data_IF_998832771471
#
_entry.id   IF_998832771471
#
_cell.length_a   1.000
_cell.length_b   1.000
_cell.length_c   1.000
_cell.angle_alpha   90.00
_cell.angle_beta   90.00
_cell.angle_gamma   90.00
#
_symmetry.space_group_name_H-M   'P 1'
#
loop_
_entity.id
_entity.type
_entity.pdbx_description
1 polymer ?
#
# COMPACT_ATOMS: atom_id res chain seq x y z
N UNK A 1 -29.50 56.15 -22.05
CA UNK A 1 -28.23 56.32 -21.37
C UNK A 1 -28.25 56.04 -19.99
N UNK A 2 -27.42 55.44 -19.62
CA UNK A 2 -26.47 54.51 -19.79
C UNK A 2 -26.15 53.21 -18.57
N UNK A 3 -26.01 52.06 -18.47
CA UNK A 3 -24.63 51.51 -17.98
C UNK A 3 -25.16 51.84 -16.49
N UNK A 4 -25.22 50.05 -14.99
CA UNK A 4 -25.09 48.85 -15.65
C UNK A 4 -25.96 48.27 -14.34
N UNK A 5 -26.33 47.11 -14.85
CA UNK A 5 -26.71 45.99 -13.91
C UNK A 5 -26.41 44.71 -14.81
N UNK A 6 -25.39 44.20 -14.37
CA UNK A 6 -24.53 42.95 -14.78
C UNK A 6 -23.94 41.93 -13.60
N UNK A 7 -24.54 41.65 -12.52
CA UNK A 7 -23.70 40.46 -11.95
C UNK A 7 -24.77 39.29 -12.04
N UNK A 8 -24.63 38.84 -13.05
CA UNK A 8 -24.84 37.22 -12.83
C UNK A 8 -24.06 36.59 -13.16
N UNK A 9 -23.71 35.92 -11.64
CA UNK A 9 -23.07 34.82 -10.83
C UNK A 9 -22.87 33.56 -12.14
N UNK A 10 -22.81 33.43 -12.91
CA UNK A 10 -22.26 32.20 -13.58
C UNK A 10 -21.76 31.54 -13.00
N UNK A 11 -22.19 30.56 -12.38
CA UNK A 11 -21.36 29.20 -12.06
C UNK A 11 -20.76 28.35 -13.30
N UNK A 12 -19.72 28.81 -13.43
CA UNK A 12 -19.06 27.62 -14.38
C UNK A 12 -18.39 26.43 -13.61
N UNK A 13 -19.24 25.72 -13.62
CA UNK A 13 -19.00 24.09 -13.89
C UNK A 13 -18.82 23.68 -15.27
N UNK A 14 -17.24 23.76 -15.97
CA UNK A 14 -16.80 23.11 -16.56
C UNK A 14 -16.85 21.81 -16.30
N UNK A 15 -18.47 20.81 -16.58
CA UNK A 15 -17.48 19.42 -16.61
C UNK A 15 -17.29 19.01 -18.05
N UNK A 16 -15.97 18.58 -18.13
CA UNK A 16 -15.13 17.85 -19.10
C UNK A 16 -15.90 16.55 -19.01
N UNK A 17 -17.28 15.86 -19.98
CA UNK A 17 -17.03 14.49 -19.89
C UNK A 17 -16.47 13.60 -21.00
N UNK A 18 -15.10 13.46 -20.97
CA UNK A 18 -14.57 12.95 -21.66
C UNK A 18 -13.40 11.68 -20.71
N UNK A 19 -14.08 10.39 -20.99
CA UNK A 19 -13.20 9.47 -20.14
C UNK A 19 -12.90 9.54 -18.50
N UNK A 20 -12.79 8.29 -17.84
CA UNK A 20 -12.77 7.85 -17.02
C UNK A 20 -11.56 8.30 -16.22
N UNK A 21 -11.52 8.52 -14.86
CA UNK A 21 -10.83 8.36 -13.62
C UNK A 21 -9.64 9.60 -13.23
N UNK A 22 -10.14 10.44 -12.77
CA UNK A 22 -9.81 11.73 -11.56
C UNK A 22 -10.50 12.08 -10.46
N UNK A 23 -10.32 11.07 -9.24
CA UNK A 23 -10.74 12.08 -8.09
C UNK A 23 -10.23 13.70 -8.14
N UNK A 24 -10.64 14.68 -7.24
CA UNK A 24 -9.79 16.24 -7.53
C UNK A 24 -8.81 16.06 -6.13
N UNK A 25 -8.03 16.79 -6.19
CA UNK A 25 -6.82 16.61 -5.56
C UNK A 25 -7.03 17.81 -4.75
N UNK A 26 -8.33 19.00 -4.07
CA UNK A 26 -8.40 19.25 -3.56
C UNK A 26 -9.83 20.36 -3.64
N UNK A 27 -10.50 20.22 -3.15
CA UNK A 27 -11.44 21.37 -3.15
C UNK A 27 -11.35 22.65 -2.33
N UNK A 28 -10.89 23.23 -3.31
CA UNK A 28 -10.35 25.10 -2.96
C UNK A 28 -11.86 25.81 -2.52
N UNK A 29 -12.97 25.62 -1.25
CA UNK A 29 -13.86 26.21 -1.11
C UNK A 29 -12.61 27.69 -0.39
N UNK A 30 -12.96 28.73 -1.39
CA UNK A 30 -12.57 29.96 -1.00
C UNK A 30 -13.76 30.80 -0.39
N UNK A 31 -13.49 31.08 1.36
CA UNK A 31 -14.24 31.73 2.01
C UNK A 31 -14.58 33.43 1.18
N UNK A 32 -15.52 33.53 0.46
CA UNK A 32 -15.76 35.00 0.90
C UNK A 32 -15.97 35.34 1.90
N UNK A 33 -15.08 36.59 2.23
CA UNK A 33 -15.50 37.87 3.33
C UNK A 33 -16.59 38.35 1.96
N UNK A 34 -17.94 38.67 2.25
CA UNK A 34 -18.35 39.63 2.45
C UNK A 34 -17.70 40.67 2.81
N UNK A 35 -17.24 41.25 2.07
CA UNK A 35 -16.68 42.81 2.76
C UNK A 35 -17.87 43.55 3.33
N UNK A 36 -18.51 42.67 4.44
CA UNK A 36 -18.79 44.46 5.26
C UNK A 36 -18.42 45.88 4.55
N UNK A 37 -18.95 46.10 3.79
CA UNK A 37 -18.93 47.77 3.13
C UNK A 37 -19.86 48.32 4.26
N UNK A 38 -19.44 48.20 5.52
CA UNK A 38 -20.12 49.00 6.54
C UNK A 38 -20.12 50.74 6.91
N UNK A 39 -19.41 51.16 5.74
CA UNK A 39 -18.80 52.72 5.55
C UNK A 39 -19.72 53.69 4.63
N UNK A 40 -20.93 52.83 3.69
CA UNK A 40 -21.68 53.41 2.79
C UNK A 40 -23.18 53.58 3.48
N UNK A 41 -23.79 53.39 4.26
CA UNK A 41 -24.94 54.28 4.98
C UNK A 41 -24.92 55.68 4.66
N UNK A 42 -23.78 56.41 4.87
CA UNK A 42 -23.91 57.90 4.92
C UNK A 42 -23.98 58.21 3.08
N UNK A 43 -23.48 57.39 2.18
CA UNK A 43 -23.49 57.78 0.82
C UNK A 43 -24.84 58.34 0.14
N UNK A 44 -26.11 58.03 0.72
CA UNK A 44 -27.17 57.91 0.18
C UNK A 44 -27.85 59.08 0.43
N UNK A 45 -27.30 59.76 1.34
CA UNK A 45 -27.69 61.18 1.64
C UNK A 45 -26.69 62.47 1.10
N UNK A 46 -25.75 61.96 -0.43
CA UNK A 46 -24.73 63.14 -0.83
C UNK A 46 -25.59 62.84 -2.52
N UNK A 47 -25.77 61.68 -2.66
CA UNK A 47 -25.86 61.46 -4.13
C UNK A 47 -27.17 61.91 -4.95
N UNK A 48 -28.51 62.61 -4.08
CA UNK A 48 -29.54 63.64 -4.46
C UNK A 48 -29.43 65.27 -4.60
N UNK A 49 -27.99 65.41 -4.21
CA UNK A 49 -27.72 67.13 -4.33
C UNK A 49 -27.57 67.24 -5.74
N UNK A 50 -27.38 66.65 -6.68
CA UNK A 50 -26.80 66.87 -7.75
C UNK A 50 -27.37 66.74 -9.19
N UNK A 51 -28.90 67.05 -8.71
CA UNK A 51 -29.89 67.42 -9.67
C UNK A 51 -31.02 67.74 -9.75
N UNK A 52 -30.75 69.21 -8.85
CA UNK A 52 -31.64 70.22 -8.69
C UNK A 52 -31.62 71.51 -8.84
N UNK A 53 -31.03 72.09 -10.29
CA UNK A 53 -31.63 73.08 -10.77
C UNK A 53 -32.93 72.95 -11.44
N UNK A 54 -34.08 73.18 -11.12
CA UNK A 54 -34.51 74.02 -10.77
C UNK A 54 -35.89 74.21 -9.78
N UNK A 55 -35.85 75.43 -9.35
CA UNK A 55 -37.27 75.68 -8.47
C UNK A 55 -37.82 74.79 -7.02
N UNK A 56 -37.18 76.01 -6.03
CA UNK A 56 -37.68 76.06 -4.93
C UNK A 56 -39.46 76.02 -4.66
N UNK A 57 -39.71 74.91 -4.02
CA UNK A 57 -40.92 74.30 -4.22
C UNK A 57 -41.52 75.13 -2.66
N UNK A 58 -42.14 75.87 -2.58
CA UNK A 58 -42.72 76.14 -1.25
C UNK A 58 -43.80 75.51 -0.59
N UNK A 59 -44.18 76.19 0.57
CA UNK A 59 -45.01 75.33 1.25
C UNK A 59 -46.87 74.87 1.39
N UNK A 60 -47.26 75.68 0.11
CA UNK A 60 -47.95 75.53 -0.50
C UNK A 60 -48.38 74.01 -1.52
N UNK A 61 -48.13 73.80 -1.77
CA UNK A 61 -48.51 72.17 -2.31
C UNK A 61 -49.11 71.50 -1.66
N UNK A 62 -50.33 71.38 -1.97
CA UNK A 62 -51.65 70.48 -1.08
C UNK A 62 -51.20 68.77 -0.83
N UNK A 63 -50.37 68.26 -2.23
CA UNK A 63 -49.64 66.98 -1.74
C UNK A 63 -48.32 66.72 -1.28
N UNK A 64 -47.40 67.63 -0.45
CA UNK A 64 -46.46 67.55 -0.03
C UNK A 64 -46.41 66.71 1.10
N UNK A 65 -47.30 66.69 1.90
CA UNK A 65 -47.78 65.37 3.08
C UNK A 65 -47.94 64.23 2.39
N UNK A 66 -48.54 64.62 1.22
CA UNK A 66 -48.99 62.93 1.20
C UNK A 66 -47.73 61.94 0.20
N UNK A 67 -46.80 63.15 -0.61
CA UNK A 67 -45.96 62.46 -1.08
C UNK A 67 -44.85 61.53 0.32
N UNK A 68 -44.44 62.66 1.41
CA UNK A 68 -43.82 62.59 2.07
C UNK A 68 -43.79 61.08 3.08
N UNK A 69 -45.58 60.72 3.13
CA UNK A 69 -45.97 59.68 3.67
C UNK A 69 -45.55 58.37 2.85
N UNK A 70 -45.95 58.33 1.17
CA UNK A 70 -45.80 57.66 0.27
C UNK A 70 -44.37 57.35 0.14
N UNK A 71 -43.22 58.08 0.03
CA UNK A 71 -41.94 58.09 0.39
C UNK A 71 -41.70 57.05 1.56
N UNK A 72 -42.40 57.50 2.53
CA UNK A 72 -41.30 56.81 4.09
C UNK A 72 -42.14 55.62 4.12
N UNK A 73 -43.17 54.77 3.50
CA UNK A 73 -44.04 53.58 3.44
C UNK A 73 -43.02 52.80 2.64
N UNK A 74 -42.74 53.47 1.18
CA UNK A 74 -42.17 52.78 0.41
C UNK A 74 -40.54 52.29 0.94
N UNK A 75 -39.99 53.21 2.04
CA UNK A 75 -38.44 52.91 2.21
C UNK A 75 -38.66 52.30 3.55
N UNK A 76 -39.63 52.38 4.38
CA UNK A 76 -40.31 51.37 5.54
C UNK A 76 -40.29 49.54 4.68
N UNK A 77 -41.08 49.76 3.67
CA UNK A 77 -41.39 48.27 2.66
C UNK A 77 -40.03 47.73 1.72
N UNK A 78 -39.15 48.54 1.45
CA UNK A 78 -37.49 48.81 0.85
C UNK A 78 -36.80 47.83 2.12
N UNK A 79 -36.94 48.59 3.42
CA UNK A 79 -35.90 48.01 4.13
C UNK A 79 -36.31 46.67 5.19
N UNK A 80 -37.60 46.43 5.16
CA UNK A 80 -38.19 45.42 5.46
C UNK A 80 -38.24 44.41 4.57
N UNK A 81 -38.23 44.11 3.45
CA UNK A 81 -37.60 43.67 2.93
C UNK A 81 -36.14 43.00 2.31
N UNK A 82 -35.63 43.97 2.54
CA UNK A 82 -33.82 43.88 2.10
C UNK A 82 -33.42 42.91 3.96
N UNK A 83 -34.13 43.40 4.98
CA UNK A 83 -33.53 42.91 6.10
C UNK A 83 -34.19 41.68 6.32
N UNK A 84 -35.46 41.38 5.42
CA UNK A 84 -35.51 39.61 5.47
C UNK A 84 -34.90 38.65 4.22
N UNK A 85 -34.62 39.40 3.71
CA UNK A 85 -33.17 38.76 2.53
C UNK A 85 -31.93 38.54 3.32
N UNK A 86 -31.64 39.65 4.36
CA UNK A 86 -30.52 39.35 5.03
C UNK A 86 -30.22 38.54 5.71
N UNK A 87 -31.49 37.99 6.55
CA UNK A 87 -31.86 36.57 7.46
C UNK A 87 -31.76 35.82 6.41
N UNK A 88 -32.32 35.55 5.34
CA UNK A 88 -32.04 34.31 5.03
C UNK A 88 -30.95 33.98 4.09
N UNK A 89 -30.18 35.19 3.73
CA UNK A 89 -28.88 34.89 2.74
C UNK A 89 -27.63 34.24 4.47
N UNK A 90 -28.26 34.68 5.48
CA UNK A 90 -26.99 34.70 6.78
C UNK A 90 -27.45 33.33 7.03
N UNK A 91 -28.73 32.63 6.94
CA UNK A 91 -28.98 31.24 7.43
C UNK A 91 -28.47 30.01 6.37
N UNK A 92 -28.55 30.69 4.92
CA UNK A 92 -28.24 29.87 4.04
C UNK A 92 -26.39 29.58 3.78
N UNK A 93 -25.97 30.53 4.32
CA UNK A 93 -24.24 31.03 4.35
C UNK A 93 -23.94 30.19 5.85
N UNK A 94 -24.43 29.87 6.92
CA UNK A 94 -24.27 29.30 8.08
C UNK A 94 -25.24 27.62 7.56
N UNK A 95 -25.40 27.10 6.52
CA UNK A 95 -25.56 26.04 6.03
C UNK A 95 -24.47 25.42 4.66
N UNK A 96 -23.86 26.57 4.26
CA UNK A 96 -22.77 26.05 3.14
C UNK A 96 -21.75 25.68 3.91
N UNK A 97 -21.58 26.74 5.57
CA UNK A 97 -20.18 26.52 6.55
C UNK A 97 -20.30 25.26 6.85
N UNK A 98 -21.43 24.84 7.35
CA UNK A 98 -21.94 23.51 8.05
C UNK A 98 -21.49 22.25 6.76
N UNK A 99 -21.76 22.63 5.94
CA UNK A 99 -21.80 21.65 4.76
C UNK A 99 -19.87 21.60 4.23
N UNK A 100 -20.00 22.54 4.43
CA UNK A 100 -17.98 22.95 4.07
C UNK A 100 -17.38 21.56 4.83
N UNK A 101 -17.52 22.22 6.43
CA UNK A 101 -16.91 21.45 7.41
C UNK A 101 -16.86 19.62 6.92
N UNK A 102 -18.57 19.87 7.02
CA UNK A 102 -18.58 17.78 6.74
C UNK A 102 -17.57 17.58 5.68
N UNK A 103 -17.39 18.13 4.59
CA UNK A 103 -17.14 17.56 2.99
C UNK A 103 -15.34 17.54 3.78
N UNK A 104 -15.14 18.66 4.44
CA UNK A 104 -13.77 18.27 4.32
C UNK A 104 -13.44 17.24 5.88
N UNK A 105 -13.99 17.54 6.57
CA UNK A 105 -14.05 15.67 7.49
C UNK A 105 -13.97 14.20 6.66
N UNK A 106 -15.08 14.14 5.62
CA UNK A 106 -15.18 13.52 4.87
C UNK A 106 -14.01 13.11 3.74
N UNK A 107 -13.50 14.19 3.86
CA UNK A 107 -12.36 14.09 2.51
C UNK A 107 -11.29 13.46 3.57
N UNK A 108 -10.93 14.15 4.88
CA UNK A 108 -9.44 13.64 5.15
C UNK A 108 -10.07 11.93 6.02
N UNK A 109 -11.08 11.35 6.02
CA UNK A 109 -11.13 10.57 6.57
C UNK A 109 -11.20 9.50 4.73
N UNK A 110 -11.59 9.62 3.93
CA UNK A 110 -11.33 9.28 2.79
C UNK A 110 -9.67 9.37 2.26
N UNK A 111 -9.30 10.26 2.52
CA UNK A 111 -7.53 10.03 2.22
C UNK A 111 -6.91 9.61 3.21
N UNK A 112 -7.58 9.27 4.76
CA UNK A 112 -6.41 8.00 5.43
C UNK A 112 -6.55 6.28 5.26
N UNK A 113 -8.29 6.91 4.31
CA UNK A 113 -8.51 4.81 4.14
C UNK A 113 -7.87 4.65 2.91
N UNK A 114 -7.79 5.57 1.88
CA UNK A 114 -6.83 5.60 0.93
C UNK A 114 -5.56 5.49 0.95
N UNK A 115 -4.62 5.68 1.91
CA UNK A 115 -3.44 5.70 2.69
C UNK A 115 -3.29 4.32 3.09
N UNK A 116 -3.75 4.02 3.58
CA UNK A 116 -3.82 2.43 4.36
C UNK A 116 -4.07 1.62 3.53
N UNK A 117 -5.13 1.74 2.54
CA UNK A 117 -5.38 0.72 1.31
C UNK A 117 -4.14 0.64 0.41
N UNK A 118 -2.99 1.90 0.55
CA UNK A 118 -1.96 1.80 -0.58
C UNK A 118 -1.04 0.88 0.23
N UNK A 119 -0.97 1.27 1.59
CA UNK A 119 0.32 0.76 2.21
C UNK A 119 -0.02 -1.17 1.88
N UNK A 120 -1.45 -1.61 2.67
CA UNK A 120 -1.94 -2.91 2.88
C UNK A 120 -1.28 -3.63 1.31
N UNK A 121 -1.72 -2.82 -0.06
CA UNK A 121 -1.31 -2.82 -0.79
C UNK A 121 0.15 -3.23 -1.64
N UNK A 122 1.10 -2.49 -1.11
CA UNK A 122 2.29 -2.63 -0.88
C UNK A 122 2.88 -4.02 -0.41
N UNK A 123 2.53 -4.01 0.99
CA UNK A 123 3.07 -5.05 2.00
C UNK A 123 2.70 -6.73 1.47
N UNK A 124 1.55 -6.59 0.59
CA UNK A 124 0.86 -7.71 0.01
C UNK A 124 1.49 -8.76 -1.05
N UNK A 125 2.67 -9.87 -0.97
CA UNK A 125 2.77 -10.55 -2.26
C UNK A 125 2.12 -11.68 -3.18
N UNK A 126 2.54 -11.54 -4.35
CA UNK A 126 1.95 -12.10 -5.39
C UNK A 126 0.36 -11.79 -5.57
N UNK A 127 -0.19 -12.97 -5.47
CA UNK A 127 -1.66 -13.65 -5.51
C UNK A 127 -2.00 -13.37 -4.29
N UNK A 128 -1.51 -13.11 -3.14
CA UNK A 128 -2.91 -12.14 -2.06
C UNK A 128 -3.13 -10.86 -2.20
N UNK A 129 -2.19 -10.02 -3.30
CA UNK A 129 -2.54 -9.07 -4.17
C UNK A 129 -3.50 -8.99 -4.20
N UNK A 130 -4.76 -8.18 -4.22
CA UNK A 130 -6.03 -7.85 -4.63
C UNK A 130 -5.67 -6.95 -6.16
N UNK A 131 -7.11 -7.00 -6.70
CA UNK A 131 -6.88 -6.73 -8.29
C UNK A 131 -6.85 -5.02 -8.03
N UNK A 132 -7.57 -4.56 -7.02
CA UNK A 132 -7.65 -3.33 -6.88
C UNK A 132 -6.24 -2.96 -6.51
N UNK A 133 -5.24 -3.85 -5.85
CA UNK A 133 -4.01 -3.14 -5.33
C UNK A 133 -2.84 -3.14 -7.01
N UNK A 134 -3.49 -3.33 -8.03
CA UNK A 134 -2.87 -3.26 -9.45
C UNK A 134 -2.89 -1.78 -9.71
N UNK A 135 -1.62 -1.57 -9.90
CA UNK A 135 -1.76 -0.06 -10.70
C UNK A 135 -2.74 0.13 -11.43
N UNK A 136 -3.61 0.92 -11.76
CA UNK A 136 -4.36 1.72 -13.16
C UNK A 136 -3.45 2.20 -14.05
N UNK A 137 -3.47 0.84 -14.85
CA UNK A 137 -2.59 1.39 -16.14
C UNK A 137 -1.34 1.88 -15.92
N UNK A 138 -0.23 1.24 -16.77
CA UNK A 138 1.43 1.90 -17.14
C UNK A 138 1.42 3.25 -17.34
N UNK A 139 1.18 4.23 -15.91
CA UNK A 139 1.52 5.49 -16.57
C UNK A 139 3.06 5.52 -16.06
N UNK A 140 3.20 5.83 -17.13
CA UNK A 140 4.53 6.33 -17.64
C UNK A 140 5.05 7.43 -16.75
N UNK A 141 5.75 6.97 -15.06
CA UNK A 141 6.59 7.71 -14.21
C UNK A 141 7.96 7.33 -15.39
N UNK A 142 8.51 8.59 -15.77
CA UNK A 142 9.70 8.67 -15.96
C UNK A 142 10.56 9.03 -14.61
N UNK A 143 10.57 7.98 -13.87
CA UNK A 143 11.91 8.53 -13.06
C UNK A 143 13.00 9.18 -13.33
N UNK A 144 13.76 10.01 -12.74
CA UNK A 144 14.79 10.65 -12.56
C UNK A 144 15.68 9.15 -12.17
N UNK A 145 16.46 8.86 -13.06
CA UNK A 145 17.85 7.41 -13.75
C UNK A 145 18.18 7.20 -12.35
N UNK A 146 17.97 7.42 -10.92
CA UNK A 146 18.88 7.02 -9.95
C UNK A 146 17.76 4.97 -9.71
N UNK A 147 18.90 4.34 -10.37
CA UNK A 147 19.05 3.09 -11.08
C UNK A 147 18.24 2.55 -9.22
N UNK A 148 17.22 1.76 -9.76
CA UNK A 148 16.94 0.70 -8.78
C UNK A 148 18.10 -0.26 -8.20
N UNK A 149 17.89 -0.27 -6.93
CA UNK A 149 19.07 -1.16 -6.39
C UNK A 149 18.86 -2.81 -6.92
N UNK A 150 19.63 -3.57 -7.02
CA UNK A 150 19.70 -5.08 -7.35
C UNK A 150 19.23 -5.71 -6.43
N UNK A 151 19.10 -5.88 -4.84
CA UNK A 151 18.91 -6.86 -3.84
C UNK A 151 19.32 -5.39 -2.45
N UNK A 152 19.27 -6.12 -1.47
CA UNK A 152 19.42 -5.74 0.17
C UNK A 152 20.55 -5.16 0.19
N UNK A 153 21.96 -6.00 -0.04
CA UNK A 153 23.24 -5.36 -0.33
C UNK A 153 23.44 -4.05 -0.77
N UNK A 154 22.67 -4.20 -2.27
CA UNK A 154 22.86 -2.90 -2.96
C UNK A 154 22.29 -1.96 -1.79
N UNK A 155 21.41 -1.71 -1.45
CA UNK A 155 20.49 -0.84 -0.63
C UNK A 155 21.29 -0.39 0.44
N UNK A 156 21.63 -1.56 1.47
CA UNK A 156 22.75 -1.34 2.13
C UNK A 156 23.62 -0.34 1.63
N UNK A 157 24.28 -0.84 0.77
CA UNK A 157 26.18 0.03 0.40
C UNK A 157 25.59 1.47 -0.61
N UNK A 158 24.47 1.62 -0.33
CA UNK A 158 23.64 2.73 -0.74
C UNK A 158 23.93 4.12 0.53
N UNK A 159 23.66 3.38 1.78
CA UNK A 159 23.83 3.87 3.19
C UNK A 159 22.65 3.39 3.87
N UNK A 160 21.41 3.09 3.12
CA UNK A 160 19.93 2.48 3.97
C UNK A 160 20.57 1.18 4.72
N UNK A 161 20.70 1.64 5.97
CA UNK A 161 20.99 0.73 6.94
C UNK A 161 19.65 -0.07 7.98
N UNK A 162 18.56 0.63 7.46
CA UNK A 162 17.32 0.17 8.26
C UNK A 162 16.96 -1.07 7.80
N UNK A 163 16.24 -2.31 8.54
CA UNK A 163 15.38 -3.29 8.53
C UNK A 163 13.91 -2.74 7.90
N UNK A 164 13.78 -3.51 6.59
CA UNK A 164 12.22 -2.97 6.35
C UNK A 164 12.36 -3.33 4.95
N UNK A 165 10.88 -2.74 4.36
CA UNK A 165 10.24 -3.28 2.88
C UNK A 165 11.14 -2.20 1.75
N UNK A 166 12.03 -3.00 1.05
CA UNK A 166 12.30 -2.18 0.14
C UNK A 166 11.79 -2.54 -1.63
N UNK A 167 12.01 -1.65 -2.30
CA UNK A 167 11.47 -2.03 -3.66
C UNK A 167 13.17 -2.64 -4.59
N UNK A 168 13.21 -3.88 -4.94
CA UNK A 168 14.54 -4.49 -5.75
C UNK A 168 14.06 -4.68 -7.50
N UNK A 169 15.50 -4.60 -7.76
CA UNK A 169 14.99 -5.06 -9.31
C UNK A 169 16.60 -6.04 -9.74
N UNK A 170 16.48 -7.29 -9.70
CA UNK A 170 17.76 -7.96 -9.79
C UNK A 170 18.41 -7.71 -11.38
N UNK A 171 19.32 -8.02 -11.07
CA UNK A 171 19.84 -8.14 -12.59
C UNK A 171 19.73 -8.87 -13.37
N UNK A 172 19.41 -7.88 -14.71
CA UNK A 172 18.95 -8.76 -15.82
C UNK A 172 16.75 -9.03 -15.94
N UNK A 173 16.55 -8.84 -14.33
CA UNK A 173 15.56 -8.90 -14.08
C UNK A 173 14.16 -7.40 -14.99
N UNK A 174 13.71 -7.82 -15.83
CA UNK A 174 12.70 -6.79 -16.73
C UNK A 174 11.69 -6.01 -15.83
N UNK A 175 11.83 -6.81 -14.14
CA UNK A 175 10.23 -6.57 -13.44
C UNK A 175 11.18 -5.85 -12.25
N UNK A 176 10.94 -4.72 -11.11
CA UNK A 176 11.31 -4.55 -10.28
C UNK A 176 9.70 -5.37 -9.07
N UNK A 177 10.28 -5.58 -7.91
CA UNK A 177 9.58 -6.35 -6.93
C UNK A 177 9.71 -5.74 -5.68
N UNK A 178 8.98 -5.72 -4.23
CA UNK A 178 9.47 -5.52 -3.31
C UNK A 178 9.76 -6.59 -2.32
N UNK A 179 10.42 -6.46 -1.52
CA UNK A 179 11.13 -7.54 -0.83
C UNK A 179 11.25 -6.70 1.18
N UNK A 180 11.17 -7.97 1.80
CA UNK A 180 11.62 -7.76 2.97
C UNK A 180 12.87 -7.74 3.72
N UNK A 181 14.12 -6.83 3.66
CA UNK A 181 15.44 -6.59 3.97
C UNK A 181 15.83 -6.34 5.22
N UNK A 182 16.33 -7.54 5.55
CA UNK A 182 17.13 -7.21 7.16
C UNK A 182 18.73 -6.72 7.08
N UNK A 183 18.62 -5.84 7.17
CA UNK A 183 19.97 -5.02 7.09
C UNK A 183 20.78 -5.62 8.55
N UNK A 184 20.51 -6.21 9.57
CA UNK A 184 21.25 -6.25 11.23
C UNK A 184 22.08 -7.63 11.06
N UNK A 185 21.35 -9.05 10.58
CA UNK A 185 22.22 -9.84 10.65
C UNK A 185 22.96 -10.29 9.88
N UNK A 186 24.13 -10.22 10.35
CA UNK A 186 25.26 -11.05 10.09
C UNK A 186 26.28 -9.89 8.87
N UNK A 187 26.17 -8.98 9.35
CA UNK A 187 26.67 -7.49 8.38
C UNK A 187 25.10 -7.33 7.53
N UNK A 188 24.26 -7.94 7.52
CA UNK A 188 23.09 -6.97 7.13
C UNK A 188 22.82 -7.85 5.41
N UNK A 189 22.04 -6.74 4.59
CA UNK A 189 21.63 -7.34 3.24
C UNK A 189 20.87 -8.64 3.16
N UNK A 190 20.40 -8.82 3.36
CA UNK A 190 19.53 -10.20 3.56
C UNK A 190 18.10 -9.61 3.13
N UNK A 191 17.74 -10.40 1.92
CA UNK A 191 16.61 -10.67 1.30
C UNK A 191 15.72 -12.06 2.42
N UNK A 192 14.49 -11.76 3.06
CA UNK A 192 13.67 -12.63 3.28
C UNK A 192 12.83 -13.25 2.22
N UNK A 193 13.17 -14.74 1.60
CA UNK A 193 12.21 -15.07 0.81
C UNK A 193 11.28 -16.03 1.50
N UNK A 194 10.95 -16.56 3.08
CA UNK A 194 10.37 -16.88 3.23
C UNK A 194 10.05 -16.53 5.12
N UNK A 195 8.60 -16.58 6.06
CA UNK A 195 8.63 -16.39 7.23
C UNK A 195 7.54 -16.71 7.84
N UNK A 196 7.85 -17.82 9.01
CA UNK A 196 6.68 -18.20 9.50
C UNK A 196 6.65 -17.92 10.96
N UNK A 197 6.18 -17.81 11.41
CA UNK A 197 5.91 -17.41 13.77
C UNK A 197 4.64 -17.33 13.91
N UNK A 198 3.63 -17.51 13.46
CA UNK A 198 2.12 -17.14 13.98
C UNK A 198 1.30 -17.88 13.49
N UNK A 199 1.25 -18.29 12.32
CA UNK A 199 0.15 -19.76 11.34
C UNK A 199 -0.80 -18.71 10.71
N UNK A 200 -0.68 -17.30 10.70
CA UNK A 200 -1.67 -16.63 9.73
C UNK A 200 -1.68 -16.33 8.58
N UNK A 201 -1.10 -17.42 8.02
CA UNK A 201 -0.67 -18.07 6.83
C UNK A 201 -0.98 -19.21 6.30
N UNK A 202 -2.10 -19.72 5.14
CA UNK A 202 -1.80 -21.35 5.13
C UNK A 202 -0.61 -21.29 3.93
N UNK A 203 -0.12 -22.36 4.03
CA UNK A 203 1.42 -22.64 3.37
C UNK A 203 0.61 -24.02 2.79
N UNK A 204 -0.81 -24.83 2.78
CA UNK A 204 -1.24 -25.75 1.67
C UNK A 204 -1.64 -24.91 0.41
N UNK A 205 -0.96 -24.79 -0.59
CA UNK A 205 -1.21 -23.48 -1.38
C UNK A 205 -0.83 -24.57 -3.13
N UNK A 206 -1.69 -24.10 -4.05
CA UNK A 206 -1.31 -25.22 -5.28
C UNK A 206 -0.08 -24.25 -6.16
N UNK A 207 0.39 -24.81 -7.31
CA UNK A 207 1.77 -24.65 -7.77
C UNK A 207 1.54 -22.71 -8.04
N UNK A 208 0.42 -22.53 -8.47
CA UNK A 208 0.45 -20.81 -9.25
C UNK A 208 0.72 -20.15 -7.91
N UNK A 209 0.22 -20.37 -6.58
CA UNK A 209 0.34 -19.71 -5.55
C UNK A 209 2.01 -19.99 -5.11
N UNK A 210 2.54 -21.07 -5.01
CA UNK A 210 4.47 -21.06 -4.93
C UNK A 210 4.75 -20.03 -6.18
N UNK A 211 4.16 -20.07 -7.39
CA UNK A 211 4.80 -19.47 -8.40
C UNK A 211 5.28 -18.44 -8.21
N UNK A 212 4.29 -17.49 -7.94
CA UNK A 212 3.93 -15.99 -8.04
C UNK A 212 4.22 -15.26 -6.43
N UNK A 213 4.29 -16.22 -5.27
CA UNK A 213 3.84 -15.97 -4.29
C UNK A 213 3.04 -15.60 -3.56
N UNK A 214 3.32 -15.52 -1.67
CA UNK A 214 1.76 -14.95 -1.16
C UNK A 214 1.93 -14.56 0.48
N UNK A 215 1.13 -14.18 0.78
CA UNK A 215 1.00 -13.76 2.39
C UNK A 215 1.40 -12.02 2.25
N UNK A 216 2.15 -11.50 2.91
CA UNK A 216 2.52 -10.07 3.77
C UNK A 216 4.04 -9.99 3.81
N UNK A 217 4.43 -8.90 3.47
CA UNK A 217 6.15 -8.71 3.82
C UNK A 217 6.09 -8.03 5.43
N UNK A 218 4.97 -7.78 5.89
CA UNK A 218 5.21 -7.57 7.35
C UNK A 218 4.83 -8.67 8.21
N UNK A 219 4.11 -9.64 7.74
CA UNK A 219 3.64 -11.12 8.25
C UNK A 219 4.11 -12.15 8.22
N UNK A 220 3.43 -13.16 7.81
CA UNK A 220 4.10 -14.61 7.53
C UNK A 220 3.72 -14.83 5.79
N UNK A 221 4.91 -15.15 5.32
CA UNK A 221 4.53 -14.72 3.46
C UNK A 221 5.82 -15.86 3.12
N UNK A 222 5.38 -16.00 1.17
CA UNK A 222 6.17 -16.62 0.87
C UNK A 222 6.45 -16.18 -0.50
N UNK A 223 7.81 -15.57 -0.50
CA UNK A 223 8.38 -14.57 -1.79
C UNK A 223 7.92 -15.12 -3.47
N UNK A 224 7.80 -16.41 -3.47
CA UNK A 224 7.40 -16.63 -4.91
C UNK A 224 8.67 -17.28 -5.58
N UNK A 225 8.75 -18.30 -6.39
CA UNK A 225 9.74 -19.52 -7.48
C UNK A 225 10.27 -18.19 -8.21
N UNK A 226 9.36 -17.75 -8.59
CA UNK A 226 9.76 -17.06 -9.69
C UNK A 226 10.69 -15.63 -9.41
N UNK A 227 10.49 -14.91 -7.92
CA UNK A 227 11.48 -13.84 -7.87
C UNK A 227 12.84 -14.92 -6.74
N UNK A 228 12.86 -16.20 -6.37
CA UNK A 228 13.95 -16.64 -5.87
C UNK A 228 14.59 -16.94 -7.19
N UNK A 229 14.10 -17.35 -8.13
CA UNK A 229 14.90 -18.03 -9.44
C UNK A 229 15.59 -16.70 -9.81
N UNK A 230 15.16 -15.53 -10.04
CA UNK A 230 15.20 -14.57 -10.52
C UNK A 230 16.93 -13.75 -9.76
N UNK A 231 16.67 -14.13 -8.32
CA UNK A 231 17.33 -13.67 -7.25
C UNK A 231 18.59 -14.86 -7.00
N UNK A 232 18.68 -15.72 -7.66
CA UNK A 232 19.87 -16.84 -7.45
C UNK A 232 20.62 -17.12 -9.11
N UNK A 233 19.71 -16.95 -10.27
CA UNK A 233 20.34 -17.32 -11.46
C UNK A 233 21.79 -17.00 -11.74
N UNK A 234 22.02 -15.52 -11.48
CA UNK A 234 23.08 -15.01 -12.16
C UNK A 234 24.62 -14.74 -10.97
N UNK A 235 24.42 -14.43 -9.88
CA UNK A 235 25.22 -14.90 -8.73
C UNK A 235 25.24 -15.77 -7.70
N UNK A 236 26.50 -16.07 -7.28
CA UNK A 236 26.77 -17.09 -6.12
C UNK A 236 25.49 -16.54 -5.13
N UNK A 237 24.56 -17.55 -4.15
CA UNK A 237 23.93 -16.32 -3.22
C UNK A 237 23.73 -17.82 -2.25
N UNK A 238 24.21 -16.63 -1.09
CA UNK A 238 23.77 -17.26 0.05
C UNK A 238 22.85 -17.55 0.57
N UNK A 239 22.47 -18.73 1.51
CA UNK A 239 20.98 -18.61 2.17
C UNK A 239 21.23 -19.23 3.45
N UNK A 240 20.42 -18.03 4.46
CA UNK A 240 20.15 -18.19 5.74
C UNK A 240 18.96 -18.99 6.28
N UNK A 241 18.80 -19.98 6.94
CA UNK A 241 17.77 -20.72 7.64
C UNK A 241 18.00 -20.69 8.94
N UNK A 242 16.93 -19.69 9.52
CA UNK A 242 17.02 -19.97 11.18
C UNK A 242 15.59 -20.34 11.48
N UNK A 243 15.81 -21.31 12.68
CA UNK A 243 14.69 -22.05 13.05
C UNK A 243 14.21 -21.50 14.48
N UNK A 244 12.68 -21.24 14.83
CA UNK A 244 12.48 -21.46 16.22
C UNK A 244 11.83 -22.51 16.85
N UNK A 245 12.14 -23.07 17.92
CA UNK A 245 11.12 -24.34 18.05
C UNK A 245 10.62 -23.82 19.43
N UNK A 246 9.55 -24.40 19.69
CA UNK A 246 8.28 -23.95 20.78
C UNK A 246 8.89 -23.33 22.47
N UNK A 247 10.40 -23.55 22.96
CA UNK A 247 10.76 -22.87 23.72
C UNK A 247 11.08 -21.88 22.92
N UNK A 248 11.44 -21.44 22.40
CA UNK A 248 11.98 -19.71 22.08
C UNK A 248 13.81 -20.13 21.80
N UNK A 249 13.68 -21.35 21.24
CA UNK A 249 15.27 -22.15 21.36
C UNK A 249 15.56 -21.49 19.79
N UNK A 250 16.32 -20.85 19.54
CA UNK A 250 17.03 -20.47 18.12
C UNK A 250 18.08 -20.88 17.56
N UNK A 251 17.92 -21.41 16.25
CA UNK A 251 19.36 -22.58 15.42
C UNK A 251 18.83 -21.76 14.28
N UNK A 252 20.02 -22.42 13.17
CA UNK A 252 20.49 -22.10 12.19
C UNK A 252 21.16 -22.44 11.63
N UNK A 253 20.82 -22.85 10.10
CA UNK A 253 21.25 -23.30 9.35
C UNK A 253 21.91 -22.33 7.92
N UNK A 254 23.10 -22.60 7.68
CA UNK A 254 23.74 -21.56 6.85
C UNK A 254 24.46 -22.33 5.47
N UNK A 255 24.18 -21.64 3.90
CA UNK A 255 24.81 -22.56 2.92
C UNK A 255 25.34 -21.37 2.36
N UNK A 256 26.71 -21.30 1.62
CA UNK A 256 27.24 -20.45 0.87
C UNK A 256 27.01 -20.40 -0.47
N UNK A 257 26.06 -21.54 -1.07
CA UNK A 257 25.57 -21.66 -2.44
C UNK A 257 24.12 -22.07 -2.39
N UNK A 258 23.25 -21.03 -2.93
CA UNK A 258 21.89 -21.72 -3.01
C UNK A 258 21.35 -21.31 -4.28
N UNK A 259 20.96 -22.10 -5.49
CA UNK A 259 20.07 -21.24 -6.58
C UNK A 259 18.96 -22.59 -6.90
N UNK A 260 18.10 -22.51 -7.44
CA UNK A 260 17.49 -22.84 -8.29
C UNK A 260 17.20 -22.84 -9.79
N UNK A 261 16.75 -23.71 -10.51
CA UNK A 261 16.88 -24.06 -12.00
C UNK A 261 15.15 -23.22 -12.06
N UNK A 262 14.84 -22.81 -13.68
CA UNK A 262 13.53 -22.48 -14.12
C UNK A 262 12.38 -23.45 -14.21
N UNK A 263 11.32 -22.67 -14.36
CA UNK A 263 10.43 -23.03 -14.26
C UNK A 263 10.17 -24.33 -15.28
N UNK A 264 10.84 -24.49 -16.58
CA UNK A 264 10.17 -25.50 -17.01
C UNK A 264 11.51 -26.83 -16.68
N UNK A 265 11.91 -26.45 -15.96
CA UNK A 265 13.02 -27.49 -14.70
C UNK A 265 12.31 -28.08 -13.75
N UNK A 266 10.82 -27.14 -13.57
CA UNK A 266 10.23 -27.42 -12.18
C UNK A 266 10.68 -26.53 -10.79
N UNK A 267 11.54 -25.77 -11.53
CA UNK A 267 11.66 -25.10 -10.24
C UNK A 267 12.95 -25.70 -9.69
N UNK A 268 13.77 -26.36 -9.97
CA UNK A 268 14.61 -27.75 -9.00
C UNK A 268 15.73 -27.04 -8.20
N UNK A 269 16.14 -27.58 -7.49
CA UNK A 269 16.98 -27.11 -6.47
C UNK A 269 18.76 -27.56 -6.86
N UNK A 270 19.08 -26.27 -7.58
CA UNK A 270 20.36 -27.06 -8.94
C UNK A 270 21.87 -26.35 -8.01
N UNK A 271 21.56 -25.74 -7.22
CA UNK A 271 22.90 -25.55 -6.17
C UNK A 271 21.97 -25.56 -4.46
N UNK A 272 22.47 -26.08 -3.85
CA UNK A 272 23.30 -26.09 -2.30
C UNK A 272 24.07 -26.65 -2.17
N UNK A 273 25.21 -25.48 -1.10
CA UNK A 273 26.44 -26.22 -0.78
C UNK A 273 26.88 -25.12 0.24
N UNK A 274 28.15 -26.09 0.90
CA UNK A 274 29.20 -24.70 2.03
C UNK A 274 28.40 -24.69 3.16
N UNK A 275 27.70 -25.85 3.86
CA UNK A 275 27.06 -26.03 5.33
C UNK A 275 27.54 -25.76 6.54
N UNK A 276 26.82 -24.51 7.08
CA UNK A 276 27.69 -24.66 8.53
C UNK A 276 26.33 -24.36 9.54
N UNK A 277 26.37 -24.37 10.47
CA UNK A 277 25.19 -24.20 11.22
C UNK A 277 25.22 -25.37 12.75
N UNK A 278 24.24 -24.88 13.42
CA UNK A 278 24.10 -25.52 14.84
C UNK A 278 23.03 -26.50 15.16
N UNK A 279 22.54 -27.11 13.61
CA UNK A 279 21.37 -28.37 13.22
C UNK A 279 22.10 -29.01 12.08
N UNK A 280 21.89 -30.27 12.05
CA UNK A 280 22.04 -31.42 11.06
C UNK A 280 21.70 -30.83 9.74
N UNK A 281 22.53 -30.66 8.37
CA UNK A 281 22.30 -30.24 6.81
C UNK A 281 20.71 -30.93 6.64
N UNK A 282 19.58 -30.81 6.50
CA UNK A 282 18.12 -31.47 6.49
C UNK A 282 18.09 -30.61 4.55
N UNK A 283 19.00 -30.18 4.31
CA UNK A 283 18.41 -29.61 2.45
C UNK A 283 19.04 -30.67 1.67
N UNK A 284 20.27 -31.00 2.49
CA UNK A 284 21.21 -31.81 1.21
C UNK A 284 20.99 -32.72 0.63
N UNK A 285 19.65 -33.79 1.18
CA UNK A 285 18.87 -34.78 0.59
C UNK A 285 17.92 -34.06 -0.54
N UNK A 286 17.39 -32.82 -0.41
CA UNK A 286 17.02 -31.94 -1.58
C UNK A 286 17.17 -31.90 -2.81
N UNK A 287 18.41 -31.62 -3.16
CA UNK A 287 19.56 -31.67 -3.74
C UNK A 287 19.32 -32.21 -5.18
N UNK A 288 19.10 -31.39 -6.32
CA UNK A 288 18.48 -31.71 -7.73
C UNK A 288 17.01 -31.63 -8.11
N UNK A 289 16.24 -31.85 -6.69
CA UNK A 289 14.61 -32.35 -6.76
C UNK A 289 13.95 -31.15 -7.20
N UNK A 290 13.31 -31.16 -7.93
CA UNK A 290 12.10 -30.81 -8.05
C UNK A 290 10.95 -29.88 -7.15
N UNK A 291 10.61 -29.05 -7.63
CA UNK A 291 9.62 -28.25 -6.22
C UNK A 291 8.64 -28.90 -6.41
N UNK A 292 7.45 -29.51 -5.40
CA UNK A 292 6.05 -29.86 -5.40
C UNK A 292 5.00 -29.43 -4.44
N UNK A 293 4.33 -28.99 -5.22
CA UNK A 293 2.93 -28.52 -4.46
C UNK A 293 1.84 -29.54 -4.95
N UNK A 294 0.53 -29.44 -3.88
CA UNK A 294 -0.77 -30.38 -3.58
C UNK A 294 -1.20 -30.74 -4.90
N UNK A 295 -0.96 -29.81 -5.86
CA UNK A 295 -1.34 -29.85 -7.05
C UNK A 295 -0.46 -30.27 -8.53
N UNK A 296 0.73 -30.21 -8.20
CA UNK A 296 1.82 -30.32 -8.85
C UNK A 296 2.63 -31.71 -8.55
N UNK A 297 2.20 -32.83 -8.29
CA UNK A 297 3.58 -33.61 -8.13
C UNK A 297 4.61 -33.67 -8.79
N UNK A 298 6.14 -33.60 -8.30
CA UNK A 298 7.28 -33.42 -9.43
C UNK A 298 8.24 -34.28 -8.30
N UNK A 299 7.81 -35.22 -7.32
CA UNK A 299 8.40 -35.70 -6.17
C UNK A 299 9.03 -37.34 -6.85
N UNK A 300 9.61 -38.13 -6.29
CA UNK A 300 10.08 -39.35 -6.48
C UNK A 300 9.33 -40.19 -5.80
N UNK A 301 8.23 -39.89 -5.01
CA UNK A 301 7.75 -40.93 -4.10
C UNK A 301 6.54 -41.74 -5.00
N UNK A 302 6.20 -42.76 -4.78
CA UNK A 302 4.96 -43.19 -4.85
C UNK A 302 3.90 -42.40 -4.84
N UNK A 303 3.82 -41.51 -3.81
CA UNK A 303 2.60 -41.01 -3.64
C UNK A 303 2.93 -39.13 -3.12
N UNK A 304 2.33 -38.82 -3.50
CA UNK A 304 2.62 -37.48 -3.45
C UNK A 304 2.99 -36.29 -2.09
N UNK A 305 4.11 -36.34 -1.88
CA UNK A 305 4.83 -36.11 -0.15
C UNK A 305 4.42 -34.77 -0.16
N UNK A 306 3.81 -33.68 -1.12
CA UNK A 306 3.03 -32.31 -1.11
C UNK A 306 1.80 -32.78 0.02
N UNK A 307 0.81 -33.60 -1.09
CA UNK A 307 -0.63 -33.79 -0.38
C UNK A 307 -0.67 -34.47 1.09
N UNK A 308 0.34 -35.48 1.30
CA UNK A 308 0.81 -36.37 2.31
C UNK A 308 0.97 -35.40 3.55
N UNK A 309 2.02 -34.37 3.38
CA UNK A 309 2.74 -33.99 4.42
C UNK A 309 2.51 -32.18 4.31
N UNK A 310 1.16 -31.87 3.35
CA UNK A 310 0.66 -30.39 3.64
C UNK A 310 1.17 -28.92 3.65
N UNK A 311 2.31 -29.30 2.59
CA UNK A 311 2.99 -28.27 2.41
C UNK A 311 3.39 -28.15 0.94
N UNK A 312 4.70 -27.35 0.30
CA UNK A 312 5.52 -27.85 -0.49
C UNK A 312 6.32 -27.56 -0.66
N UNK A 313 7.24 -28.16 -1.17
CA UNK A 313 9.22 -28.31 -1.44
C UNK A 313 9.49 -28.68 -2.59
N UNK A 314 11.14 -28.97 -2.05
CA UNK A 314 11.77 -29.20 -2.89
C UNK A 314 11.92 -31.35 -2.63
N UNK A 315 10.66 -31.98 -2.56
CA UNK A 315 11.00 -33.26 -1.60
C UNK A 315 11.46 -34.14 -2.86
N UNK A 316 11.46 -35.19 -2.14
CA UNK A 316 12.44 -36.72 -2.60
C UNK A 316 11.91 -37.89 -2.70
N UNK A 317 11.41 -38.38 -1.34
CA UNK A 317 10.66 -39.80 -1.07
C UNK A 317 10.66 -39.64 0.66
N UNK A 318 10.48 -38.26 1.49
CA UNK A 318 9.67 -37.20 1.11
C UNK A 318 10.65 -36.06 1.25
N UNK A 319 11.09 -36.12 2.88
CA UNK A 319 12.03 -35.00 3.03
C UNK A 319 12.65 -35.34 4.02
N UNK A 320 13.81 -34.18 4.47
CA UNK A 320 14.08 -34.10 5.34
C UNK A 320 14.25 -32.77 6.43
N UNK A 321 13.43 -31.88 5.75
CA UNK A 321 13.05 -30.54 5.70
C UNK A 321 11.77 -30.60 5.28
N UNK A 322 10.95 -29.41 6.01
CA UNK A 322 9.61 -29.09 4.80
C UNK A 322 9.22 -27.98 6.25
N UNK A 323 9.72 -27.01 5.58
CA UNK A 323 9.39 -25.55 6.29
C UNK A 323 8.63 -25.23 6.15
N UNK A 324 7.67 -25.46 5.00
CA UNK A 324 6.43 -25.02 4.77
C UNK A 324 5.12 -26.15 4.66
N UNK A 325 5.24 -26.79 5.58
CA UNK A 325 4.26 -27.42 6.49
C UNK A 325 3.04 -26.55 7.65
N UNK A 326 2.48 -27.24 8.10
CA UNK A 326 1.26 -26.99 8.43
C UNK A 326 2.07 -25.95 9.66
N UNK A 327 1.55 -25.24 9.80
CA UNK A 327 1.94 -23.96 11.47
C UNK A 327 1.17 -24.84 12.63
N UNK A 328 1.55 -25.43 13.75
CA UNK A 328 0.91 -26.37 14.31
C UNK A 328 1.81 -25.81 16.04
N UNK A 329 0.75 -24.94 16.71
CA UNK A 329 1.19 -24.34 18.13
C UNK A 329 0.69 -25.62 18.92
N UNK A 330 -0.12 -26.77 19.16
CA UNK A 330 -0.52 -27.35 20.00
C UNK A 330 -0.33 -28.85 19.77
N UNK A 331 -0.01 -29.61 20.59
CA UNK A 331 -0.23 -31.20 20.33
C UNK A 331 -0.98 -32.02 19.48
N UNK A 332 -0.42 -32.62 18.47
CA UNK A 332 -1.26 -33.08 17.29
C UNK A 332 -1.63 -34.66 17.80
N UNK A 333 -2.64 -35.22 17.32
CA UNK A 333 -2.65 -36.66 16.92
C UNK A 333 -1.81 -37.00 15.90
N UNK A 334 -1.34 -38.49 15.95
CA UNK A 334 -0.76 -39.19 15.07
C UNK A 334 -0.78 -38.64 13.44
N UNK A 335 -2.01 -38.70 13.11
CA UNK A 335 -2.39 -38.31 11.98
C UNK A 335 -2.00 -37.21 11.41
N UNK A 336 -1.01 -36.17 12.13
CA UNK A 336 -0.82 -35.14 11.60
C UNK A 336 1.20 -35.11 11.62
N UNK A 337 1.66 -36.75 12.34
CA UNK A 337 2.69 -36.77 12.18
C UNK A 337 3.48 -36.37 10.84
N UNK A 338 4.49 -35.29 10.99
CA UNK A 338 5.31 -35.14 10.00
C UNK A 338 4.77 -33.79 9.23
N UNK A 339 3.19 -33.28 9.46
CA UNK A 339 2.48 -32.56 8.22
C UNK A 339 3.10 -30.89 9.18
N UNK A 340 3.63 -30.81 10.23
CA UNK A 340 3.84 -29.62 10.35
C UNK A 340 5.64 -28.79 9.94
N UNK A 341 5.77 -27.84 10.36
CA UNK A 341 6.98 -27.53 10.18
C UNK A 341 8.22 -27.77 10.58
N UNK A 342 9.10 -28.75 9.83
CA UNK A 342 9.93 -29.63 10.45
C UNK A 342 11.19 -29.39 9.62
N UNK A 343 12.43 -29.57 10.59
CA UNK A 343 13.78 -30.34 10.29
C UNK A 343 14.07 -31.14 11.26
N UNK A 344 15.28 -32.14 10.16
CA UNK A 344 15.41 -33.31 10.04
C UNK A 344 16.22 -33.40 12.00
N UNK A 345 16.06 -34.11 13.02
CA UNK A 345 16.45 -34.34 14.11
C UNK A 345 16.35 -32.71 15.04
N UNK A 346 15.88 -31.92 14.38
CA UNK A 346 15.15 -30.70 15.11
C UNK A 346 14.11 -30.56 15.50
N UNK A 347 12.61 -31.31 14.79
CA UNK A 347 11.33 -31.64 14.94
C UNK A 347 11.22 -33.12 15.38
N UNK A 348 10.69 -33.67 16.04
CA UNK A 348 10.39 -34.53 16.55
C UNK A 348 9.17 -35.31 16.45
N UNK A 349 8.63 -36.11 16.64
CA UNK A 349 6.96 -37.17 16.26
C UNK A 349 6.19 -35.89 16.37
N UNK A 350 5.68 -35.51 17.99
CA UNK A 350 4.72 -34.88 18.25
C UNK A 350 5.16 -33.50 18.54
N UNK A 351 6.63 -32.60 18.37
CA UNK A 351 7.48 -31.33 18.60
C UNK A 351 7.46 -30.87 17.08
N UNK A 352 6.96 -30.03 16.70
CA UNK A 352 7.62 -29.07 15.10
C UNK A 352 7.93 -27.72 16.13
N UNK A 353 8.37 -27.30 15.32
CA UNK A 353 8.78 -25.49 15.02
C UNK A 353 7.67 -24.84 15.47
N UNK A 354 8.13 -23.60 16.19
CA UNK A 354 7.13 -22.74 16.30
C UNK A 354 7.31 -21.33 15.19
N UNK A 355 8.47 -21.45 14.37
CA UNK A 355 8.32 -20.58 13.48
C UNK A 355 9.74 -21.02 12.22
N UNK A 356 10.02 -20.17 11.39
CA UNK A 356 11.31 -20.18 10.52
C UNK A 356 11.06 -19.16 9.29
N UNK A 357 12.57 -18.62 8.88
CA UNK A 357 13.02 -17.79 8.15
C UNK A 357 13.71 -18.44 7.47
N UNK A 358 13.63 -18.11 5.89
CA UNK A 358 14.57 -18.51 4.95
C UNK A 358 15.07 -16.90 4.49
N UNK A 359 16.73 -16.78 4.16
CA UNK A 359 17.32 -15.47 3.84
C UNK A 359 18.11 -15.41 2.92
N UNK A 360 18.30 -14.81 1.80
CA UNK A 360 18.73 -15.02 0.76
C UNK A 360 19.84 -13.70 0.30
N UNK A 361 20.98 -13.78 0.23
CA UNK A 361 21.95 -12.33 -0.34
C UNK A 361 22.47 -13.34 -0.88
N UNK A 362 22.62 -12.53 -2.31
CA UNK A 362 23.52 -12.70 -3.23
C UNK A 362 24.88 -11.97 -3.55
N UNK A 363 25.95 -12.32 -3.79
CA UNK A 363 27.00 -12.02 -3.85
C UNK A 363 27.72 -11.73 -5.02
N UNK A 364 27.65 -10.44 -4.92
CA UNK A 364 28.74 -9.89 -6.26
C UNK A 364 30.33 -10.06 -6.25
N UNK A 365 30.38 -9.05 -7.03
CA UNK A 365 32.12 -9.09 -7.21
C UNK A 365 32.84 -8.31 -6.22
N UNK A 366 31.97 -7.37 -5.94
CA UNK A 366 32.56 -6.63 -4.88
C UNK A 366 32.72 -7.05 -3.42
N UNK A 367 31.81 -8.20 -3.12
CA UNK A 367 31.86 -8.57 -1.91
C UNK A 367 32.59 -9.78 -1.46
N UNK A 368 33.25 -10.57 -2.71
CA UNK A 368 34.45 -10.91 -2.42
C UNK A 368 35.71 -10.70 -2.65
N UNK A 369 36.17 -9.40 -2.16
CA UNK A 369 37.63 -8.89 -1.99
C UNK A 369 38.18 -8.51 -0.53
N UNK A 370 37.23 -9.62 0.44
CA UNK A 370 37.88 -9.36 1.78
C UNK A 370 38.50 -10.43 2.24
#
# INVERSE_FOLDING_TARGET
MFLWYRIILVLVITYNFTNSAYLPKSVSLRKFHFLQDDQNANDYELIQNRGNNEHIATNDDPYFSLRNQIFNHKSKSKRSTQDKARVRVRSQQQTIDQLSDVIQTLSNNVQSIVSRHNEICTDLVGVSRPLECLPEDLRESSPNHESIARDCKDIQLRGENVSGIYEIRPENSSKSFKVLCDMEIREGGWIHIQKRFDGSEDFYRDWKDYKFGFGNLKGEFWIGLEQIYALTKHYPTELLIELNDRNNTKRYAHYLSFAIGPEIGGYNLTTIGGFTGDIPDAMKNHRFEKFSTRDFDQDQSNKSCAETFMGAWWYKKCFDSNLNGKFVNIKQPRIMRGKGISWLNVSYHDYYLSGSRMLLRPLHFFDLRL
#
